data_IF_645172987420
#
_entry.id   IF_645172987420
#
_cell.length_a   1.000
_cell.length_b   1.000
_cell.length_c   1.000
_cell.angle_alpha   90.00
_cell.angle_beta   90.00
_cell.angle_gamma   90.00
#
_symmetry.space_group_name_H-M   'P 1'
#
loop_
_entity.id
_entity.type
_entity.pdbx_description
1 polymer ?
#
# COMPACT_ATOMS: atom_id res chain seq x y z
N UNK A 1 -25.71 -13.89 19.73
CA UNK A 1 -24.23 -13.75 20.06
C UNK A 1 -24.14 -12.93 18.93
N UNK A 2 -23.84 -11.85 18.53
CA UNK A 2 -23.11 -11.25 17.07
C UNK A 2 -21.68 -12.03 16.71
N UNK A 3 -21.22 -12.48 15.99
CA UNK A 3 -19.90 -12.78 15.65
C UNK A 3 -19.27 -11.23 15.70
N UNK A 4 -17.99 -11.79 16.18
CA UNK A 4 -16.39 -10.63 16.24
C UNK A 4 -16.26 -10.44 14.58
N UNK A 5 -16.56 -9.42 14.33
CA UNK A 5 -15.87 -8.48 13.05
C UNK A 5 -13.93 -8.45 13.29
N UNK A 6 -13.81 -9.00 12.29
CA UNK A 6 -11.87 -8.64 12.55
C UNK A 6 -11.96 -7.66 13.06
N UNK A 7 -11.18 -6.88 14.24
CA UNK A 7 -10.57 -5.83 14.49
C UNK A 7 -10.16 -4.64 13.37
N UNK A 8 -11.20 -3.64 13.39
CA UNK A 8 -10.13 -2.89 12.27
C UNK A 8 -8.82 -2.73 12.70
N UNK A 9 -8.02 -2.91 12.48
CA UNK A 9 -6.76 -3.02 12.98
C UNK A 9 -5.93 -1.61 12.29
N UNK A 10 -6.33 -0.76 13.36
CA UNK A 10 -5.65 1.18 12.91
C UNK A 10 -4.12 0.63 13.06
N UNK A 11 -3.43 1.05 12.26
CA UNK A 11 -2.04 1.18 11.80
C UNK A 11 -0.93 1.74 12.82
N UNK A 12 -1.33 2.28 13.64
CA UNK A 12 -0.76 2.92 15.05
C UNK A 12 -0.48 1.41 15.82
N UNK A 13 -1.57 0.38 15.90
CA UNK A 13 -1.62 -0.23 17.07
C UNK A 13 -0.42 -1.82 16.72
N UNK A 14 -0.02 -1.78 15.05
CA UNK A 14 0.58 -2.88 14.96
C UNK A 14 1.96 -2.72 14.84
N UNK A 15 2.19 -3.62 15.48
CA UNK A 15 4.08 -3.74 15.81
C UNK A 15 4.82 -3.91 14.43
N UNK A 16 6.13 -3.52 14.45
CA UNK A 16 6.77 -3.41 13.06
C UNK A 16 6.83 -4.86 12.64
N UNK A 17 6.75 -5.49 13.84
CA UNK A 17 7.63 -7.89 13.69
C UNK A 17 5.86 -7.80 13.01
N UNK A 18 4.64 -7.53 13.37
CA UNK A 18 3.38 -7.94 12.81
C UNK A 18 2.92 -7.80 11.76
N UNK A 19 3.84 -6.27 11.29
CA UNK A 19 3.14 -6.07 9.64
C UNK A 19 4.56 -6.88 8.16
N UNK A 20 5.48 -6.88 8.99
CA UNK A 20 6.56 -8.16 8.20
C UNK A 20 5.87 -9.08 8.11
N UNK A 21 5.27 -9.85 9.07
CA UNK A 21 4.77 -11.34 9.15
C UNK A 21 3.62 -11.12 7.90
N UNK A 22 3.06 -10.02 7.95
CA UNK A 22 1.25 -10.02 6.99
C UNK A 22 2.23 -9.60 5.09
N UNK A 23 3.47 -9.15 5.11
CA UNK A 23 3.87 -9.34 4.09
C UNK A 23 4.29 -10.56 3.86
N UNK A 24 5.23 -11.35 4.62
CA UNK A 24 5.44 -12.39 3.99
C UNK A 24 4.58 -13.46 3.47
N UNK A 25 3.52 -13.54 4.06
CA UNK A 25 2.35 -14.08 3.92
C UNK A 25 1.38 -13.53 2.78
N UNK A 26 1.61 -12.96 2.16
CA UNK A 26 0.51 -12.18 0.76
C UNK A 26 0.29 -13.32 -0.51
N UNK A 27 -0.76 -13.34 -0.67
CA UNK A 27 -0.33 -15.07 -1.59
C UNK A 27 -0.29 -14.76 -3.06
N UNK A 28 -0.36 -13.72 -3.31
CA UNK A 28 0.08 -13.05 -4.92
C UNK A 28 1.57 -12.87 -4.60
N UNK A 29 2.39 -13.55 -3.42
CA UNK A 29 4.13 -13.42 -3.84
C UNK A 29 4.54 -14.33 -4.73
N UNK A 30 5.27 -13.74 -6.41
CA UNK A 30 6.05 -15.08 -6.62
C UNK A 30 6.89 -15.58 -6.31
N UNK A 31 7.37 -16.74 -5.45
CA UNK A 31 8.31 -17.44 -5.11
C UNK A 31 9.31 -18.21 -5.58
N UNK A 32 8.98 -17.68 -7.17
CA UNK A 32 10.10 -18.11 -8.29
C UNK A 32 11.85 -17.45 -8.12
N UNK A 33 12.82 -17.71 -8.17
CA UNK A 33 13.83 -16.79 -8.23
C UNK A 33 14.52 -16.02 -9.57
N UNK A 34 13.72 -15.95 -10.74
CA UNK A 34 13.47 -15.09 -11.67
C UNK A 34 13.45 -13.43 -11.46
N UNK A 35 14.31 -12.50 -12.14
CA UNK A 35 13.75 -11.48 -12.49
C UNK A 35 12.49 -10.78 -12.99
N UNK A 36 11.45 -11.99 -13.73
CA UNK A 36 10.19 -11.60 -13.90
C UNK A 36 9.76 -11.49 -12.44
N UNK A 37 9.59 -12.53 -11.83
CA UNK A 37 9.08 -12.92 -10.10
C UNK A 37 9.36 -11.40 -9.39
N UNK A 38 10.68 -11.34 -9.30
CA UNK A 38 10.85 -10.08 -8.50
C UNK A 38 10.25 -8.79 -9.31
N UNK A 39 10.31 -9.03 -10.37
CA UNK A 39 9.92 -7.39 -11.44
C UNK A 39 8.16 -7.69 -10.75
N UNK A 40 7.44 -8.56 -10.77
CA UNK A 40 5.60 -8.80 -10.39
C UNK A 40 5.83 -8.63 -8.98
N UNK A 41 6.77 -9.15 -8.40
CA UNK A 41 6.45 -8.48 -6.60
C UNK A 41 6.55 -6.95 -6.14
N UNK A 42 7.33 -6.42 -7.18
CA UNK A 42 7.85 -4.90 -6.99
C UNK A 42 6.78 -4.54 -7.78
N UNK A 43 6.23 -4.95 -8.38
CA UNK A 43 4.73 -4.47 -9.25
C UNK A 43 3.47 -4.45 -8.39
N UNK A 44 3.37 -5.44 -7.76
CA UNK A 44 2.34 -5.57 -6.28
C UNK A 44 2.52 -4.64 -5.47
N UNK A 45 4.35 -4.41 -4.46
CA UNK A 45 3.73 -3.51 -3.63
C UNK A 45 3.70 -1.55 -4.24
N UNK A 46 3.86 -1.52 -5.33
CA UNK A 46 3.67 -0.45 -5.92
C UNK A 46 2.11 0.13 -6.54
N UNK A 47 1.37 -0.97 -6.64
CA UNK A 47 0.04 -1.00 -7.12
C UNK A 47 -0.92 -0.04 -6.35
N UNK A 48 -0.89 -0.38 -4.35
CA UNK A 48 -1.38 1.02 -3.84
C UNK A 48 -1.32 2.21 -4.43
N UNK A 49 0.20 2.99 -4.89
CA UNK A 49 0.62 4.26 -5.11
C UNK A 49 -0.15 4.54 -6.46
N UNK A 50 0.07 3.38 -7.21
CA UNK A 50 -0.24 3.72 -9.25
C UNK A 50 -2.08 3.88 -8.94
N UNK A 51 -2.59 2.90 -8.03
CA UNK A 51 -3.53 3.09 -8.06
C UNK A 51 -4.29 4.44 -7.70
N UNK A 52 -3.77 4.85 -6.66
CA UNK A 52 -4.49 6.09 -5.72
C UNK A 52 -4.10 7.06 -6.79
N UNK A 53 -3.22 7.48 -7.30
CA UNK A 53 -3.11 8.62 -8.03
C UNK A 53 -4.16 8.51 -9.63
N UNK A 54 -4.42 7.24 -10.03
CA UNK A 54 -4.86 7.21 -11.35
C UNK A 54 -6.81 7.11 -10.88
N UNK A 55 -6.95 7.62 -9.99
CA UNK A 55 -8.05 7.63 -9.46
C UNK A 55 -8.12 9.32 -8.34
N UNK A 56 -7.15 10.03 -8.55
CA UNK A 56 -6.97 11.01 -8.02
C UNK A 56 -7.99 12.14 -8.80
N UNK A 57 -7.49 12.10 -10.56
CA UNK A 57 -8.84 12.89 -11.05
C UNK A 57 -10.17 12.24 -11.03
N UNK A 58 -10.82 11.76 -10.99
CA UNK A 58 -12.10 11.09 -10.07
C UNK A 58 -12.50 11.81 -8.64
N UNK A 59 -11.27 11.52 -8.09
CA UNK A 59 -12.09 11.84 -6.56
C UNK A 59 -11.84 13.35 -6.48
N UNK A 60 -11.10 14.29 -7.57
CA UNK A 60 -11.24 15.57 -7.40
C UNK A 60 -13.00 15.77 -8.14
N UNK A 61 -13.42 14.62 -9.01
CA UNK A 61 -14.95 15.10 -8.93
C UNK A 61 -15.93 15.02 -8.53
N UNK A 62 -15.75 13.60 -7.57
CA UNK A 62 -16.34 12.68 -6.78
C UNK A 62 -15.69 12.80 -5.59
N UNK A 63 -15.84 13.85 -4.31
CA UNK A 63 -14.46 13.78 -3.05
C UNK A 63 -14.87 12.24 -2.23
N UNK A 64 -14.61 11.56 -2.02
CA UNK A 64 -14.55 10.55 -1.16
C UNK A 64 -13.72 10.02 0.19
N UNK A 65 -13.75 11.02 1.16
CA UNK A 65 -12.95 11.20 2.12
C UNK A 65 -12.25 9.59 2.47
N UNK A 66 -13.17 9.01 2.91
CA UNK A 66 -12.65 7.84 3.06
C UNK A 66 -11.69 6.87 2.38
N UNK A 67 -11.94 6.52 1.25
CA UNK A 67 -11.25 6.40 0.02
C UNK A 67 -9.98 6.77 0.31
N UNK A 68 -9.56 8.19 -0.12
CA UNK A 68 -8.45 8.62 0.35
C UNK A 68 -7.37 8.27 1.76
N UNK A 69 -8.31 8.10 2.61
CA UNK A 69 -8.14 7.61 3.95
C UNK A 69 -7.45 6.55 3.58
N UNK A 70 -8.19 5.20 3.40
CA UNK A 70 -7.64 4.35 3.03
C UNK A 70 -6.50 3.85 2.13
N UNK A 71 -6.30 4.79 1.25
CA UNK A 71 -5.20 4.62 0.53
C UNK A 71 -4.14 5.45 0.97
N UNK A 72 -3.79 6.13 1.96
CA UNK A 72 -2.96 6.52 2.62
C UNK A 72 -2.27 5.51 3.72
N UNK A 73 -2.98 5.06 4.18
CA UNK A 73 -3.52 4.29 5.38
C UNK A 73 -2.27 2.63 4.64
N UNK A 74 -2.95 2.40 3.77
CA UNK A 74 -2.49 1.24 2.93
C UNK A 74 -1.03 1.72 2.83
N UNK A 75 -0.45 2.79 1.85
CA UNK A 75 0.49 3.10 1.38
C UNK A 75 1.44 3.00 2.62
N UNK A 76 1.12 3.63 3.76
CA UNK A 76 1.98 3.65 4.68
C UNK A 76 2.69 2.60 5.12
N UNK A 77 2.02 1.56 5.28
CA UNK A 77 1.68 0.43 5.10
C UNK A 77 2.67 -0.43 4.43
N UNK A 78 2.97 -0.23 2.92
CA UNK A 78 3.95 -0.49 1.87
C UNK A 78 5.17 -0.07 2.00
N UNK A 79 5.26 1.22 2.76
CA UNK A 79 6.73 1.81 3.00
C UNK A 79 6.95 1.22 3.70
N UNK A 80 6.45 0.63 5.06
CA UNK A 80 7.56 -0.45 6.19
C UNK A 80 7.78 -1.61 5.75
N UNK A 81 7.70 -1.99 4.35
CA UNK A 81 8.49 -3.12 3.37
C UNK A 81 9.30 -2.75 3.52
N UNK A 82 10.51 -3.21 4.17
CA UNK A 82 12.43 -2.80 4.74
C UNK A 82 13.48 -2.84 3.86
N UNK A 83 13.03 -3.24 2.15
CA UNK A 83 14.12 -3.30 1.68
C UNK A 83 14.20 -1.89 0.55
N UNK A 84 12.80 -0.99 0.57
CA UNK A 84 13.04 0.09 -0.05
C UNK A 84 13.32 1.24 0.42
N UNK A 85 14.87 1.45 0.40
CA UNK A 85 15.08 3.22 1.23
C UNK A 85 14.78 4.12 0.34
N UNK A 86 13.67 4.39 -0.46
CA UNK A 86 13.48 5.35 -1.00
C UNK A 86 11.95 5.29 -0.50
N UNK A 87 11.63 6.54 0.34
CA UNK A 87 10.20 6.72 0.78
C UNK A 87 9.27 6.95 -0.60
N UNK A 88 8.32 5.84 -0.60
CA UNK A 88 7.30 5.92 -1.26
C UNK A 88 6.23 7.69 -1.44
N UNK A 89 6.27 8.03 -0.07
CA UNK A 89 5.95 9.44 0.15
C UNK A 89 6.35 10.12 -0.22
N UNK A 90 7.63 10.37 -1.11
CA UNK A 90 7.98 11.32 -2.05
C UNK A 90 7.73 11.22 -3.65
N UNK A 91 7.38 9.38 -3.71
CA UNK A 91 7.09 9.66 -5.52
C UNK A 91 5.65 10.02 -5.29
N UNK A 92 5.03 9.95 -4.45
CA UNK A 92 3.32 10.54 -4.59
C UNK A 92 3.17 11.90 -4.21
N UNK A 93 3.96 12.75 -3.45
CA UNK A 93 4.16 14.03 -3.68
C UNK A 93 4.66 14.98 -4.41
N UNK A 94 5.73 15.04 -5.19
CA UNK A 94 6.23 16.07 -6.10
C UNK A 94 6.13 15.73 -7.54
N UNK A 95 5.86 14.18 -8.36
CA UNK A 95 5.80 14.26 -9.55
C UNK A 95 4.42 14.50 -10.16
N UNK A 96 3.60 14.53 -9.43
CA UNK A 96 2.10 15.37 -10.05
C UNK A 96 1.75 16.85 -9.83
N UNK A 97 2.34 17.50 -9.16
CA UNK A 97 2.31 18.91 -8.81
C UNK A 97 2.87 19.58 -9.63
N UNK A 98 3.28 19.29 -10.64
CA UNK A 98 4.24 19.96 -12.21
C UNK A 98 3.41 19.70 -13.78
N UNK A 99 2.66 18.98 -13.75
CA UNK A 99 1.99 18.92 -14.77
C UNK A 99 0.32 19.75 -15.13
#
# INVERSE_FOLDING_TARGET
TPPMHPQRMTPDDTTPSEVVSLFAEHPQWNQGNGWKNWLNNLCLILLPCVTANLLKPWLNIFPIPPLEQGFKMLIQLMNQFQKISVPLAQLTLQVFSSA
#
